data_IF_123477301051
#
_entry.id   IF_123477301051
#
_cell.length_a   1.000
_cell.length_b   1.000
_cell.length_c   1.000
_cell.angle_alpha   90.00
_cell.angle_beta   90.00
_cell.angle_gamma   90.00
#
_symmetry.space_group_name_H-M   'P 1'
#
loop_
_entity.id
_entity.type
_entity.pdbx_description
1 polymer ?
#
# COMPACT_ATOMS: atom_id res chain seq x y z
N UNK A 1 8.82 20.95 -4.78
CA UNK A 1 8.36 19.27 -5.53
C UNK A 1 6.61 19.54 -5.54
N UNK A 2 5.52 18.76 -6.42
CA UNK A 2 4.29 18.83 -5.78
C UNK A 2 4.49 17.47 -5.66
N UNK A 3 4.69 16.59 -4.48
CA UNK A 3 4.82 14.93 -4.00
C UNK A 3 3.15 14.31 -4.78
N UNK A 4 2.30 15.47 -4.87
CA UNK A 4 0.85 14.69 -4.28
C UNK A 4 0.71 13.84 -5.91
N UNK A 5 0.83 14.16 -6.97
CA UNK A 5 1.10 13.50 -7.77
C UNK A 5 1.77 11.90 -8.18
N UNK A 6 2.71 11.33 -7.55
CA UNK A 6 3.68 10.31 -7.58
C UNK A 6 2.45 9.41 -6.23
N UNK A 7 2.01 10.60 -5.16
CA UNK A 7 1.26 9.67 -4.12
C UNK A 7 -0.20 9.18 -4.95
N UNK A 8 -0.62 10.26 -5.64
CA UNK A 8 -2.13 9.90 -6.17
C UNK A 8 -1.85 8.71 -7.26
N UNK A 9 -0.61 8.79 -8.05
CA UNK A 9 -0.07 7.81 -9.39
C UNK A 9 -0.03 6.29 -8.50
N UNK A 10 0.62 6.20 -7.15
CA UNK A 10 0.61 5.07 -6.61
C UNK A 10 -0.35 4.61 -5.61
N UNK A 11 -1.30 5.27 -5.85
CA UNK A 11 -2.79 4.90 -5.23
C UNK A 11 -3.47 4.32 -6.67
N UNK A 12 -3.14 4.84 -7.70
CA UNK A 12 -3.84 4.53 -8.94
C UNK A 12 -3.84 3.09 -8.98
N UNK A 13 -2.58 3.10 -9.36
CA UNK A 13 -1.48 1.68 -9.85
C UNK A 13 -2.11 0.56 -8.82
N UNK A 14 -1.82 0.86 -7.26
CA UNK A 14 -1.60 -0.02 -6.68
C UNK A 14 -3.30 -0.22 -6.65
N UNK A 15 -4.74 0.30 -7.00
CA UNK A 15 -5.37 -0.03 -7.38
C UNK A 15 -6.25 -0.79 -8.25
N UNK A 16 -5.99 -0.38 -9.28
CA UNK A 16 -5.80 -1.39 -10.57
C UNK A 16 -4.89 -2.85 -10.50
N UNK A 17 -3.81 -3.21 -9.85
CA UNK A 17 -3.53 -4.07 -9.38
C UNK A 17 -4.63 -4.93 -8.61
N UNK A 18 -5.26 -4.34 -7.64
CA UNK A 18 -6.36 -4.94 -6.60
C UNK A 18 -7.16 -5.65 -7.48
N UNK A 19 -8.00 -4.76 -8.52
CA UNK A 19 -8.92 -5.13 -9.37
C UNK A 19 -8.90 -6.03 -10.17
N UNK A 20 -7.14 -5.96 -10.83
CA UNK A 20 -6.74 -7.22 -11.53
C UNK A 20 -7.09 -8.79 -11.02
N UNK A 21 -6.43 -8.65 -9.87
CA UNK A 21 -6.17 -9.53 -8.79
C UNK A 21 -7.75 -10.25 -8.69
N UNK A 22 -8.37 -9.40 -8.28
CA UNK A 22 -10.04 -9.76 -8.56
C UNK A 22 -10.83 -10.39 -9.67
N UNK A 23 -10.45 -9.32 -10.52
CA UNK A 23 -11.07 -9.75 -12.13
C UNK A 23 -10.11 -10.86 -12.52
N UNK A 24 -9.31 -11.56 -12.36
CA UNK A 24 -8.41 -13.25 -12.35
C UNK A 24 -9.50 -14.29 -11.83
N UNK A 25 -10.10 -13.71 -10.47
CA UNK A 25 -10.64 -15.21 -9.99
C UNK A 25 -12.05 -14.92 -10.55
N UNK A 26 -12.81 -13.93 -10.99
CA UNK A 26 -14.19 -13.92 -11.05
C UNK A 26 -14.48 -15.28 -12.42
N UNK A 27 -13.74 -15.34 -13.56
CA UNK A 27 -13.98 -16.79 -14.05
C UNK A 27 -13.48 -17.70 -13.44
N UNK A 28 -13.47 -18.21 -11.94
CA UNK A 28 -12.95 -19.40 -11.36
C UNK A 28 -14.65 -19.62 -10.32
N UNK A 29 -14.56 -18.52 -9.27
CA UNK A 29 -15.80 -17.96 -8.27
C UNK A 29 -15.88 -16.62 -7.85
N UNK A 30 -17.51 -16.35 -8.11
CA UNK A 30 -17.74 -15.03 -7.07
C UNK A 30 -17.42 -15.01 -5.88
N UNK A 31 -17.25 -16.27 -5.26
CA UNK A 31 -17.22 -16.44 -3.47
C UNK A 31 -15.99 -15.85 -3.22
N UNK A 32 -14.61 -16.83 -4.21
CA UNK A 32 -13.31 -16.53 -4.34
C UNK A 32 -12.91 -15.14 -4.87
N UNK A 33 -13.06 -14.35 -5.88
CA UNK A 33 -12.94 -12.75 -5.92
C UNK A 33 -14.16 -11.84 -4.91
N UNK A 34 -15.08 -12.27 -4.44
CA UNK A 34 -15.37 -11.84 -3.14
C UNK A 34 -14.35 -12.25 -1.80
N UNK A 35 -13.50 -13.05 -1.68
CA UNK A 35 -13.07 -13.05 -0.39
C UNK A 35 -11.87 -12.72 -0.62
N UNK A 36 -11.18 -12.25 -1.77
CA UNK A 36 -10.03 -11.59 -1.73
C UNK A 36 -10.15 -10.34 -1.81
N UNK A 37 -11.38 -9.77 -2.60
CA UNK A 37 -12.12 -8.29 -2.12
C UNK A 37 -11.75 -8.08 -0.83
N UNK A 38 -12.35 -9.20 0.23
CA UNK A 38 -12.92 -8.82 1.70
C UNK A 38 -11.20 -8.96 2.55
N UNK A 39 -10.07 -9.83 2.01
CA UNK A 39 -8.90 -10.04 2.41
C UNK A 39 -8.22 -8.18 2.48
N UNK A 40 -8.17 -7.80 0.86
CA UNK A 40 -7.97 -6.82 0.35
C UNK A 40 -8.30 -5.28 1.70
N UNK A 41 -9.24 -5.51 1.73
CA UNK A 41 -10.14 -4.67 2.74
C UNK A 41 -9.57 -4.58 3.67
N UNK A 42 -9.52 -5.61 4.56
CA UNK A 42 -9.25 -5.97 5.74
C UNK A 42 -7.95 -5.88 6.19
N UNK A 43 -7.01 -6.60 5.10
CA UNK A 43 -5.59 -5.82 5.32
C UNK A 43 -5.17 -4.69 5.16
N UNK A 44 -5.81 -3.77 4.15
CA UNK A 44 -5.45 -2.29 3.64
C UNK A 44 -6.44 -1.64 5.18
N UNK A 45 -7.40 -1.78 5.93
CA UNK A 45 -7.45 -0.93 6.84
C UNK A 45 -6.18 -1.21 8.28
N UNK A 46 -6.21 -2.38 8.20
CA UNK A 46 -4.93 -2.51 9.22
C UNK A 46 -4.03 -2.43 9.05
N UNK A 47 -3.43 -1.84 7.50
CA UNK A 47 -2.32 -1.13 7.38
C UNK A 47 -2.31 0.26 7.67
N UNK A 48 -4.08 0.80 7.62
CA UNK A 48 -3.52 2.09 7.40
C UNK A 48 -3.80 2.01 9.26
N UNK A 49 -4.42 1.63 10.14
CA UNK A 49 -4.46 1.64 11.49
C UNK A 49 -3.10 1.49 12.67
N UNK A 50 -2.15 -0.11 11.68
CA UNK A 50 -1.20 0.07 12.42
C UNK A 50 0.12 0.63 12.32
N UNK A 51 0.08 1.32 10.67
CA UNK A 51 1.06 1.45 10.11
C UNK A 51 1.04 3.19 10.06
N UNK A 52 -0.10 3.58 9.31
CA UNK A 52 -0.30 4.94 8.67
C UNK A 52 -0.94 5.93 9.80
N UNK A 53 -1.77 5.40 11.12
CA UNK A 53 -1.86 6.00 12.09
C UNK A 53 -1.17 6.53 12.67
N UNK A 54 -0.07 5.66 13.21
CA UNK A 54 1.51 6.33 13.83
C UNK A 54 2.21 7.23 13.64
N UNK A 55 1.45 7.72 11.94
CA UNK A 55 2.79 8.75 11.29
C UNK A 55 2.04 10.13 12.00
N UNK A 56 3.56 10.97 12.45
CA UNK A 56 3.08 12.17 12.74
C UNK A 56 2.86 13.10 11.74
N UNK A 57 2.86 13.00 10.55
CA UNK A 57 2.23 13.57 9.61
C UNK A 57 1.17 13.12 8.64
N UNK A 58 0.23 12.43 9.44
CA UNK A 58 -0.77 11.53 8.68
C UNK A 58 -1.60 11.98 8.39
N UNK A 59 -2.25 14.07 8.45
CA UNK A 59 -3.02 14.78 8.38
C UNK A 59 -2.36 15.51 6.84
N UNK A 60 -1.28 15.79 6.73
CA UNK A 60 -0.61 15.83 5.74
C UNK A 60 -0.19 15.06 4.25
N UNK A 61 -0.43 13.31 4.83
CA UNK A 61 0.28 12.40 3.73
C UNK A 61 0.25 12.61 2.73
N UNK A 62 0.82 13.01 1.89
CA UNK A 62 0.72 12.70 0.36
C UNK A 62 -0.15 11.23 -0.25
N UNK A 63 -0.08 10.28 0.31
CA UNK A 63 -1.17 8.92 0.18
C UNK A 63 -2.35 9.44 0.94
N UNK A 64 -3.35 10.30 0.26
CA UNK A 64 -4.09 11.01 0.19
C UNK A 64 -5.16 10.55 1.39
N UNK A 65 -5.41 9.36 0.41
CA UNK A 65 -6.51 8.55 0.96
C UNK A 65 -5.89 7.67 2.55
N UNK A 66 -4.90 7.05 2.30
CA UNK A 66 -4.81 6.80 3.52
C UNK A 66 -4.17 7.14 4.56
N UNK A 67 -4.03 8.31 4.76
CA UNK A 67 -3.48 9.79 5.56
C UNK A 67 -4.96 10.20 6.19
N UNK A 68 -6.00 10.21 5.24
CA UNK A 68 -7.15 10.74 5.86
C UNK A 68 -7.91 9.45 6.87
N UNK A 69 -7.97 8.67 6.38
CA UNK A 69 -8.39 7.23 7.69
C UNK A 69 -7.66 7.22 8.47
N UNK A 70 -6.17 7.28 8.31
CA UNK A 70 -5.34 6.87 9.60
C UNK A 70 -5.55 8.25 10.86
N UNK A 71 -6.23 9.46 10.30
CA UNK A 71 -7.19 10.25 11.59
C UNK A 71 -8.41 9.81 12.07
N UNK A 72 -8.25 8.89 11.48
CA UNK A 72 -9.81 8.38 12.50
C UNK A 72 -9.61 7.69 14.30
N UNK A 73 -8.03 7.08 13.71
CA UNK A 73 -7.32 6.53 14.99
C UNK A 73 -6.49 7.43 15.79
N UNK A 74 -6.98 8.34 16.62
CA UNK A 74 -6.00 8.48 18.02
C UNK A 74 -4.60 8.23 18.31
N UNK A 75 -3.83 7.60 17.46
CA UNK A 75 -2.91 6.72 17.79
C UNK A 75 -1.62 7.17 18.61
N UNK A 76 -0.64 6.91 19.44
CA UNK A 76 0.70 7.57 19.43
C UNK A 76 1.57 7.76 18.91
N UNK A 77 2.14 8.74 18.32
CA UNK A 77 3.09 9.17 16.96
C UNK A 77 4.65 8.72 17.62
N UNK A 78 5.16 7.67 16.65
CA UNK A 78 6.88 7.71 17.21
C UNK A 78 7.08 6.92 16.06
N UNK A 79 9.02 6.22 16.54
CA UNK A 79 9.30 5.10 15.52
C UNK A 79 8.75 4.20 15.54
N UNK A 80 8.25 3.80 14.11
CA UNK A 80 7.55 1.98 14.39
C UNK A 80 8.25 1.24 14.95
N UNK A 81 7.77 0.48 15.36
CA UNK A 81 8.23 -0.99 16.04
C UNK A 81 8.62 -1.93 14.80
N UNK A 82 9.51 -2.78 15.05
CA UNK A 82 9.75 -3.94 14.60
C UNK A 82 8.33 -4.38 13.73
N UNK A 83 7.50 -4.93 15.22
CA UNK A 83 6.30 -5.75 15.17
C UNK A 83 5.40 -5.27 13.77
N UNK A 84 5.52 -3.58 14.14
CA UNK A 84 4.22 -3.02 12.98
C UNK A 84 4.98 -3.14 11.63
N UNK A 85 6.03 -3.12 11.47
CA UNK A 85 7.06 -3.01 10.00
C UNK A 85 6.68 -4.60 9.78
N UNK A 86 6.83 -5.81 10.31
CA UNK A 86 6.85 -6.88 10.28
C UNK A 86 5.52 -7.35 9.39
N UNK A 87 4.33 -6.78 10.49
CA UNK A 87 3.09 -7.15 10.60
C UNK A 87 2.79 -6.44 8.74
N UNK A 88 3.06 -4.88 8.55
CA UNK A 88 2.84 -4.31 7.61
C UNK A 88 3.41 -5.34 6.27
N UNK A 89 4.03 -5.51 6.18
CA UNK A 89 4.74 -6.45 4.91
C UNK A 89 4.51 -7.63 4.86
N UNK A 90 4.05 -8.39 6.17
CA UNK A 90 3.25 -9.45 5.69
C UNK A 90 1.50 -9.17 5.27
N UNK A 91 0.85 -8.38 5.64
CA UNK A 91 -0.21 -7.80 4.76
C UNK A 91 -0.15 -7.26 3.25
N UNK A 92 1.02 -6.92 2.89
CA UNK A 92 0.93 -6.26 1.92
C UNK A 92 1.74 -7.61 0.74
N UNK A 93 2.48 -8.92 1.68
CA UNK A 93 2.52 -9.76 1.18
C UNK A 93 1.58 -10.35 0.71
N UNK A 94 0.34 -10.74 1.60
CA UNK A 94 -1.10 -11.54 1.80
C UNK A 94 -1.33 -10.75 0.18
N UNK A 95 -1.61 -9.17 -0.02
CA UNK A 95 -2.59 -9.07 -1.27
C UNK A 95 -1.70 -8.98 -2.15
N UNK A 96 -0.45 -9.20 -2.12
CA UNK A 96 0.28 -9.41 -3.66
C UNK A 96 0.44 -10.74 -4.09
N UNK A 97 0.32 -11.79 -3.71
CA UNK A 97 0.46 -12.92 -3.11
C UNK A 97 -0.43 -13.80 -3.55
N UNK A 98 -1.09 -13.84 -2.50
CA UNK A 98 -2.55 -14.36 -2.98
C UNK A 98 -3.07 -14.54 -4.94
N UNK A 99 -3.15 -13.14 -5.02
CA UNK A 99 -3.91 -13.22 -6.78
C UNK A 99 -2.98 -14.08 -7.49
N UNK A 100 -1.69 -14.15 -7.32
CA UNK A 100 -0.45 -14.58 -8.20
C UNK A 100 -0.80 -16.55 -8.01
N UNK A 101 -1.53 -16.78 -7.39
CA UNK A 101 -1.59 -18.49 -7.65
C UNK A 101 -2.96 -18.66 -8.70
N UNK A 102 -3.64 -17.54 -9.59
CA UNK A 102 -4.37 -17.29 -10.47
C UNK A 102 -4.00 -17.16 -11.63
N UNK A 103 -3.17 -15.85 -11.36
CA UNK A 103 -2.38 -14.96 -12.27
C UNK A 103 -1.48 -15.88 -13.10
N UNK A 104 -1.00 -16.81 -12.77
CA UNK A 104 0.38 -17.34 -13.26
C UNK A 104 -0.49 -18.01 -14.79
N UNK A 105 -2.24 -18.26 -14.63
CA UNK A 105 -2.75 -18.96 -15.68
C UNK A 105 -3.03 -17.96 -17.08
N UNK A 106 -2.34 -16.57 -16.72
CA UNK A 106 -2.62 -15.84 -17.51
C UNK A 106 -1.47 -14.91 -17.98
N UNK A 107 -0.65 -14.88 -18.79
CA UNK A 107 0.89 -14.14 -18.70
C UNK A 107 0.64 -13.09 -18.72
N UNK A 108 -0.76 -12.50 -19.28
CA UNK A 108 -0.97 -10.69 -19.87
C UNK A 108 -0.94 -10.29 -18.38
N UNK A 109 -2.20 -11.02 -17.66
CA UNK A 109 -3.13 -10.45 -16.16
C UNK A 109 -1.21 -10.26 -15.29
N UNK A 110 -0.56 -11.03 -15.01
CA UNK A 110 0.61 -11.37 -14.62
C UNK A 110 1.24 -9.73 -14.94
N UNK A 111 1.64 -10.04 -16.19
CA UNK A 111 3.01 -8.79 -16.24
C UNK A 111 2.09 -7.28 -15.97
N UNK A 112 0.74 -7.08 -16.52
CA UNK A 112 0.21 -5.83 -16.01
C UNK A 112 0.47 -5.94 -14.34
N UNK A 113 -0.34 -6.76 -13.77
CA UNK A 113 -0.26 -7.09 -12.33
C UNK A 113 1.01 -6.15 -11.97
N UNK A 114 2.03 -6.67 -11.97
CA UNK A 114 3.35 -6.58 -11.29
C UNK A 114 4.18 -5.36 -11.95
N UNK A 115 4.20 -5.12 -13.35
CA UNK A 115 3.90 -3.82 -13.65
C UNK A 115 3.09 -2.15 -12.67
N UNK A 116 1.85 -2.69 -12.92
CA UNK A 116 1.26 -1.87 -11.41
C UNK A 116 1.68 -2.14 -10.07
N UNK A 117 2.15 -2.98 -9.72
CA UNK A 117 2.87 -3.00 -8.37
C UNK A 117 3.87 -2.72 -8.42
N UNK A 118 4.81 -2.83 -8.98
CA UNK A 118 6.31 -2.21 -9.41
C UNK A 118 5.95 -0.87 -9.25
N UNK A 119 5.37 0.09 -10.33
CA UNK A 119 5.34 1.28 -10.35
C UNK A 119 4.85 1.93 -9.12
N UNK A 120 3.82 1.65 -8.55
CA UNK A 120 3.14 1.83 -7.00
C UNK A 120 4.24 1.88 -6.08
N UNK A 121 4.88 0.75 -6.05
CA UNK A 121 5.81 0.70 -4.96
C UNK A 121 7.04 1.71 -5.16
N UNK A 122 7.37 2.16 -6.83
CA UNK A 122 8.85 2.77 -6.84
C UNK A 122 8.20 4.20 -6.43
N UNK A 123 7.03 4.64 -6.89
CA UNK A 123 6.70 5.69 -6.70
C UNK A 123 6.44 6.58 -5.52
N UNK A 124 6.43 5.48 -4.26
CA UNK A 124 6.58 5.82 -2.76
C UNK A 124 7.89 5.54 -2.69
N UNK A 125 8.59 4.46 -2.66
CA UNK A 125 10.01 4.60 -2.05
C UNK A 125 10.59 5.43 -2.85
N UNK A 126 10.98 5.76 -4.00
CA UNK A 126 12.02 6.59 -4.69
C UNK A 126 11.62 8.24 -4.35
N UNK A 127 9.86 8.04 -4.29
CA UNK A 127 9.86 9.54 -4.81
C UNK A 127 8.93 10.30 -3.75
N UNK A 128 8.03 9.47 -3.03
CA UNK A 128 7.31 10.32 -1.46
C UNK A 128 7.80 10.21 -0.45
N UNK A 129 8.40 8.75 0.28
CA UNK A 129 9.05 8.70 1.62
C UNK A 129 9.84 9.44 1.51
N UNK A 130 11.51 9.39 0.37
CA UNK A 130 12.45 10.48 0.63
C UNK A 130 12.36 11.61 1.36
N UNK A 131 10.89 12.32 1.37
CA UNK A 131 10.93 13.31 1.76
C UNK A 131 9.45 13.84 2.15
N UNK A 132 9.19 13.24 2.04
CA UNK A 132 7.50 13.06 3.40
C UNK A 132 7.44 14.25 4.22
N UNK A 133 8.12 14.46 5.10
CA UNK A 133 8.74 15.17 6.24
C UNK A 133 8.75 14.08 7.40
N UNK A 134 8.07 12.88 7.27
CA UNK A 134 7.77 11.77 8.69
C UNK A 134 9.29 11.25 8.95
N UNK A 135 9.63 12.31 10.14
CA UNK A 135 11.14 11.76 10.35
C UNK A 135 11.37 10.43 10.66
N UNK A 136 10.39 9.42 11.10
CA UNK A 136 10.29 8.30 11.49
C UNK A 136 10.14 7.03 10.73
N UNK A 137 9.75 7.00 9.02
CA UNK A 137 9.36 6.48 8.29
C UNK A 137 10.74 5.39 7.87
N UNK A 138 10.46 4.47 7.54
CA UNK A 138 11.60 3.26 7.65
C UNK A 138 12.02 3.24 5.99
N UNK A 139 11.08 3.76 5.32
CA UNK A 139 11.20 4.54 3.80
C UNK A 139 12.18 5.93 3.49
N UNK A 140 12.56 6.53 4.69
CA UNK A 140 13.20 7.79 4.66
C UNK A 140 14.60 7.74 4.04
N UNK A 141 14.98 8.74 3.13
CA UNK A 141 16.08 8.75 2.77
C UNK A 141 17.54 10.08 2.73
N UNK A 142 16.47 11.15 2.77
CA UNK A 142 17.01 12.46 3.30
C UNK A 142 17.03 12.37 4.61
N UNK A 143 18.44 12.68 4.81
CA UNK A 143 19.29 13.03 6.25
C UNK A 143 19.15 14.10 6.80
N UNK A 144 18.54 14.23 7.92
CA UNK A 144 18.12 15.91 8.43
C UNK A 144 19.26 16.94 8.35
N UNK A 145 19.15 17.74 7.51
CA UNK A 145 19.99 18.60 7.53
C UNK A 145 20.56 19.19 9.35
N UNK A 146 21.05 19.09 9.97
CA UNK A 146 21.22 19.67 11.00
C UNK A 146 21.42 20.81 10.75
#
# INVERSE_FOLDING_TARGET
MNRTIPGTLGLIFGTIAILIGIFAFLPISYYLAGGYLLICLIAGLLIVRVFCASCPIKRTCVHIIPGYLATFWNQSTGPYSSRTIILTGILFAIIILIPQIVLITSLYLFVIFWICIVTAAMSSYLVLCPGCGNQYCPFRREIPKQ
#
